data_IF_280843685937
#
_entry.id   IF_280843685937
#
_cell.length_a   1.000
_cell.length_b   1.000
_cell.length_c   1.000
_cell.angle_alpha   90.00
_cell.angle_beta   90.00
_cell.angle_gamma   90.00
#
_symmetry.space_group_name_H-M   'P 1'
#
loop_
_entity.id
_entity.type
_entity.pdbx_description
1 polymer ?
#
# COMPACT_ATOMS: atom_id res chain seq x y z
N UNK A 1 12.09 -11.30 -5.85
CA UNK A 1 10.91 -11.03 -5.71
C UNK A 1 11.07 -9.36 -6.69
N UNK A 2 10.00 -9.17 -7.65
CA UNK A 2 10.07 -7.59 -8.11
C UNK A 2 9.71 -6.91 -6.97
N UNK A 3 10.52 -5.58 -7.17
CA UNK A 3 9.87 -4.82 -6.84
C UNK A 3 8.68 -3.84 -7.11
N UNK A 4 7.31 -3.44 -6.10
CA UNK A 4 5.84 -2.85 -6.91
C UNK A 4 6.73 -1.81 -8.07
N UNK A 5 5.84 -2.01 -9.14
CA UNK A 5 5.59 -1.30 -10.50
C UNK A 5 5.17 0.27 -9.78
N UNK A 6 4.23 0.43 -8.28
CA UNK A 6 4.16 2.13 -8.16
C UNK A 6 5.32 2.42 -7.25
N UNK A 7 6.03 1.79 -6.47
CA UNK A 7 6.91 1.83 -5.89
C UNK A 7 8.36 2.51 -6.82
N UNK A 8 8.73 1.65 -8.00
CA UNK A 8 9.64 2.05 -8.97
C UNK A 8 9.03 3.10 -9.74
N UNK A 9 8.27 3.67 -10.41
CA UNK A 9 7.70 4.85 -10.83
C UNK A 9 7.54 5.99 -9.75
N UNK A 10 7.06 5.83 -8.38
CA UNK A 10 7.25 6.98 -7.56
C UNK A 10 8.35 7.20 -6.95
N UNK A 11 9.73 6.21 -7.35
CA UNK A 11 11.03 6.45 -6.45
C UNK A 11 10.79 6.60 -5.55
N UNK A 12 10.32 5.37 -4.27
CA UNK A 12 9.92 5.42 -3.54
C UNK A 12 11.13 5.00 -2.72
N UNK A 13 11.61 5.23 -1.69
CA UNK A 13 12.83 4.74 -0.40
C UNK A 13 12.42 3.44 -0.56
N UNK A 14 13.68 2.99 -0.32
CA UNK A 14 13.81 1.36 -0.58
C UNK A 14 13.36 0.70 0.58
N UNK A 15 12.93 1.54 1.76
CA UNK A 15 12.12 1.21 3.06
C UNK A 15 10.84 0.88 3.05
N UNK A 16 10.49 1.62 1.96
CA UNK A 16 8.41 1.47 2.06
C UNK A 16 8.33 0.51 1.52
N UNK A 17 8.19 -0.13 0.80
CA UNK A 17 7.78 -1.61 0.56
C UNK A 17 8.35 -2.67 1.73
N UNK A 18 9.23 -3.07 1.67
CA UNK A 18 9.73 -3.86 2.91
C UNK A 18 9.07 -3.76 4.25
N UNK A 19 8.76 -2.49 4.65
CA UNK A 19 7.68 -1.66 5.56
C UNK A 19 5.94 -2.48 5.54
N UNK A 20 6.03 -2.12 4.41
CA UNK A 20 4.44 -2.14 3.84
C UNK A 20 4.31 -3.96 4.07
N UNK A 21 5.04 -4.51 3.06
CA UNK A 21 4.91 -5.81 3.94
C UNK A 21 5.16 -6.45 4.58
N UNK A 22 5.58 -5.44 5.81
CA UNK A 22 6.35 -5.90 7.27
C UNK A 22 4.55 -5.87 7.77
N UNK A 23 3.80 -4.95 7.61
CA UNK A 23 2.24 -4.45 8.27
C UNK A 23 1.06 -5.56 7.79
N UNK A 24 1.53 -5.46 6.16
CA UNK A 24 0.40 -6.68 5.24
C UNK A 24 0.61 -8.17 6.06
N UNK A 25 1.86 -8.94 6.71
CA UNK A 25 2.10 -10.24 6.80
C UNK A 25 1.77 -10.03 9.01
N UNK A 26 1.90 -9.01 8.95
CA UNK A 26 1.63 -8.87 10.95
C UNK A 26 -0.30 -8.98 10.90
N UNK A 27 -0.51 -8.48 9.74
CA UNK A 27 -2.45 -8.12 9.70
C UNK A 27 -3.46 -9.74 9.47
N UNK A 28 -2.38 -10.26 8.52
CA UNK A 28 -2.37 -11.64 7.58
C UNK A 28 -2.61 -12.36 9.25
N UNK A 29 -1.10 -12.45 9.80
CA UNK A 29 -1.08 -13.46 10.95
C UNK A 29 -1.96 -13.03 12.05
N UNK A 30 -2.62 -12.32 11.89
CA UNK A 30 -3.94 -11.47 13.13
C UNK A 30 -5.28 -11.95 12.65
N UNK A 31 -5.44 -11.38 11.49
CA UNK A 31 -7.02 -11.43 11.04
C UNK A 31 -7.27 -12.32 9.32
N UNK A 32 -8.21 -13.12 9.16
CA UNK A 32 -8.35 -13.88 8.05
C UNK A 32 -8.68 -12.60 7.14
N UNK A 33 -8.46 -12.81 6.07
CA UNK A 33 -8.23 -11.29 5.15
C UNK A 33 -8.95 -12.60 3.45
N UNK A 34 -10.42 -12.16 3.39
CA UNK A 34 -10.24 -12.62 1.91
C UNK A 34 -9.70 -12.10 0.98
N UNK A 35 -9.46 -12.94 -0.61
CA UNK A 35 -8.36 -12.39 -1.23
C UNK A 35 -8.95 -11.31 -1.78
N UNK A 36 -10.15 -11.14 -2.44
CA UNK A 36 -10.43 -9.93 -2.96
C UNK A 36 -10.66 -8.83 -1.79
N UNK A 37 -9.88 -8.43 -0.94
CA UNK A 37 -9.37 -7.82 -0.02
C UNK A 37 -8.10 -7.38 -0.09
N UNK A 38 -7.58 -8.13 -0.52
CA UNK A 38 -6.08 -8.24 -0.24
C UNK A 38 -5.17 -7.29 -1.39
N UNK A 39 -5.65 -6.43 -2.07
CA UNK A 39 -5.32 -5.60 -2.21
C UNK A 39 -5.52 -4.37 -2.08
N UNK A 40 -6.71 -3.67 -1.32
CA UNK A 40 -7.23 -3.16 -0.51
C UNK A 40 -6.33 -3.21 0.89
N UNK A 41 -6.10 -4.11 1.35
CA UNK A 41 -4.44 -4.28 2.54
C UNK A 41 -3.18 -3.68 2.05
N UNK A 42 -2.93 -4.18 0.55
CA UNK A 42 -1.83 -4.18 0.39
C UNK A 42 -1.45 -2.52 -0.12
N UNK A 43 -2.64 -1.70 -0.17
CA UNK A 43 -2.67 -0.53 -0.97
C UNK A 43 -2.59 0.46 0.16
N UNK A 44 -3.56 0.01 1.44
CA UNK A 44 -2.97 0.84 2.67
C UNK A 44 -1.99 0.75 3.56
N UNK A 45 -1.50 -0.27 3.63
CA UNK A 45 -0.01 -0.48 4.17
C UNK A 45 1.02 0.08 3.35
N UNK A 46 0.96 0.06 1.96
CA UNK A 46 1.59 0.72 1.55
C UNK A 46 1.27 2.68 1.49
N UNK A 47 0.09 3.23 1.76
CA UNK A 47 -0.16 4.35 2.08
C UNK A 47 0.29 4.47 3.14
N UNK A 48 0.34 3.72 4.04
CA UNK A 48 1.24 3.86 5.92
C UNK A 48 2.62 3.96 5.84
N UNK A 49 3.07 3.02 5.15
CA UNK A 49 4.80 3.04 4.85
C UNK A 49 5.13 4.28 3.76
N UNK A 50 4.52 5.13 3.34
CA UNK A 50 4.84 5.77 2.68
C UNK A 50 4.74 6.89 3.53
N UNK A 51 3.80 7.63 4.44
CA UNK A 51 3.50 8.17 5.28
C UNK A 51 4.58 8.68 6.41
N UNK A 52 5.33 7.25 6.56
CA UNK A 52 6.19 6.93 7.64
C UNK A 52 7.74 7.58 7.01
N UNK A 53 8.70 6.96 6.17
CA UNK A 53 9.62 7.04 5.01
C UNK A 53 9.48 7.60 4.38
N UNK A 54 8.88 8.50 3.67
CA UNK A 54 8.54 9.03 2.97
C UNK A 54 8.53 10.74 3.57
N UNK A 55 9.40 12.04 3.17
CA UNK A 55 9.23 13.21 3.02
C UNK A 55 8.07 13.74 2.53
N UNK A 56 8.06 13.08 1.31
CA UNK A 56 6.64 13.50 0.83
C UNK A 56 5.99 11.74 0.13
N UNK A 57 4.72 11.61 1.17
CA UNK A 57 4.27 10.17 0.56
C UNK A 57 3.54 9.96 -0.43
N UNK A 58 2.62 8.70 -0.84
CA UNK A 58 1.65 8.48 -1.72
C UNK A 58 1.09 9.38 -1.51
N UNK A 59 0.53 9.58 -2.87
CA UNK A 59 -1.21 10.75 -2.42
C UNK A 59 -2.13 9.09 -2.34
N UNK A 60 -3.61 9.48 -1.75
CA UNK A 60 -4.08 8.29 -2.09
C UNK A 60 -4.97 8.01 -3.29
N UNK A 61 -5.67 9.56 -4.28
CA UNK A 61 -5.67 9.13 -5.37
C UNK A 61 -4.82 9.23 -6.47
N UNK A 62 -3.27 8.78 -6.11
CA UNK A 62 -2.55 8.11 -6.85
C UNK A 62 -2.74 6.53 -6.71
N UNK A 63 -2.73 6.27 -5.32
CA UNK A 63 -2.93 4.63 -5.32
C UNK A 63 -4.57 4.42 -5.51
N UNK A 64 -5.01 5.30 -5.59
CA UNK A 64 -6.52 4.89 -6.27
C UNK A 64 -6.56 4.57 -8.02
N UNK A 65 -5.83 5.24 -8.03
CA UNK A 65 -5.31 5.10 -9.65
C UNK A 65 -4.65 3.89 -10.25
N UNK A 66 -3.61 3.82 -9.43
CA UNK A 66 -3.05 2.25 -10.04
C UNK A 66 -3.14 1.02 -9.28
N UNK A 67 -4.47 1.42 -8.84
CA UNK A 67 -5.59 -0.26 -7.96
C UNK A 67 -6.61 -0.37 -9.75
N UNK A 68 -6.48 0.09 -10.66
CA UNK A 68 -7.67 0.54 -11.59
C UNK A 68 -8.66 0.94 -11.37
N UNK A 69 -8.56 1.69 -9.93
CA UNK A 69 -10.25 2.20 -9.38
C UNK A 69 -11.51 1.01 -8.77
N UNK A 70 -10.50 -0.28 -8.42
CA UNK A 70 -10.83 -1.17 -7.58
C UNK A 70 -11.17 -0.76 -6.48
N UNK A 71 -10.37 0.35 -5.80
CA UNK A 71 -10.10 1.16 -4.39
C UNK A 71 -10.77 2.14 -4.65
N UNK A 72 -11.59 2.75 -3.43
CA UNK A 72 -11.79 4.44 -4.21
C UNK A 72 -11.48 5.21 -3.07
N UNK A 73 -11.00 6.01 -2.95
CA UNK A 73 -10.88 7.36 -2.10
C UNK A 73 -11.22 7.10 -0.85
N UNK A 74 -12.79 6.65 -0.23
CA UNK A 74 -13.22 6.53 0.75
C UNK A 74 -12.68 4.89 2.08
N UNK A 75 -12.26 4.17 0.94
CA UNK A 75 -11.96 2.97 1.35
C UNK A 75 -10.18 2.93 2.09
N UNK A 76 -9.38 4.16 1.55
CA UNK A 76 -8.09 4.42 2.08
C UNK A 76 -8.26 5.76 2.62
N UNK A 77 -9.62 6.14 3.02
CA UNK A 77 -10.03 7.22 4.34
C UNK A 77 -10.22 6.63 5.27
N UNK A 78 -9.80 6.93 6.27
CA UNK A 78 -10.01 7.25 8.11
C UNK A 78 -10.80 8.63 7.95
#
# INVERSE_FOLDING_TARGET
MHYPVVCEEQKCQEEVFPLAMNYVDRFLGVFPVRKNQLQLLGTTCLLLASKLREPRPLSAEMLVFYTDHSITFNDLRY
#
